data_IF_219548362476
#
_entry.id   IF_219548362476
#
_cell.length_a   1.000
_cell.length_b   1.000
_cell.length_c   1.000
_cell.angle_alpha   90.00
_cell.angle_beta   90.00
_cell.angle_gamma   90.00
#
_symmetry.space_group_name_H-M   'P 1'
#
loop_
_entity.id
_entity.type
_entity.pdbx_description
1 polymer ?
#
# COMPACT_ATOMS: atom_id res chain seq x y z
N UNK A 1 5.26 -6.49 8.48
CA UNK A 1 5.43 -6.32 10.25
C UNK A 1 4.80 -5.61 10.38
N UNK A 2 3.69 -5.68 10.59
CA UNK A 2 2.30 -5.34 10.18
C UNK A 2 1.24 -6.05 11.38
N UNK A 3 0.39 -5.21 12.37
CA UNK A 3 -0.51 -6.24 12.98
C UNK A 3 0.14 -7.23 14.31
N UNK A 4 0.62 -6.43 14.29
CA UNK A 4 1.63 -7.52 15.58
C UNK A 4 0.80 -8.03 17.17
N UNK A 5 -0.06 -8.97 17.16
CA UNK A 5 -0.61 -9.11 18.73
C UNK A 5 0.26 -9.65 19.80
N UNK A 6 0.42 -8.50 20.62
CA UNK A 6 1.36 -8.72 21.52
C UNK A 6 1.20 -9.95 22.60
N UNK A 7 0.17 -10.25 22.86
CA UNK A 7 -0.61 -10.93 24.12
C UNK A 7 -0.05 -12.42 23.26
N UNK A 8 0.24 -12.86 22.30
CA UNK A 8 0.89 -14.34 22.04
C UNK A 8 1.97 -14.35 22.86
N UNK A 9 2.99 -13.42 22.54
CA UNK A 9 4.38 -13.48 23.76
C UNK A 9 3.25 -13.03 24.78
N UNK A 10 2.83 -12.70 25.66
CA UNK A 10 3.11 -12.26 26.96
C UNK A 10 1.84 -13.06 27.71
N UNK A 11 1.85 -14.22 26.93
CA UNK A 11 1.15 -15.20 27.32
C UNK A 11 1.90 -16.73 27.12
N UNK A 12 3.41 -16.62 26.78
CA UNK A 12 4.13 -17.57 26.48
C UNK A 12 5.38 -17.36 27.46
N UNK A 13 5.20 -18.37 28.49
CA UNK A 13 6.21 -18.88 29.21
C UNK A 13 8.04 -18.55 28.93
N UNK A 14 7.93 -19.69 27.68
CA UNK A 14 9.58 -19.38 27.05
C UNK A 14 9.72 -17.90 26.80
N UNK A 15 9.07 -17.13 26.10
CA UNK A 15 9.16 -15.88 25.41
C UNK A 15 9.44 -15.02 27.16
N UNK A 16 8.32 -15.00 27.97
CA UNK A 16 8.64 -14.36 29.37
C UNK A 16 10.30 -14.47 29.99
N UNK A 17 10.58 -15.79 29.70
CA UNK A 17 11.84 -16.11 30.45
C UNK A 17 12.93 -15.78 29.57
N UNK A 18 13.04 -15.77 27.76
CA UNK A 18 13.58 -15.29 27.50
C UNK A 18 13.90 -13.46 27.52
N UNK A 19 12.60 -12.76 27.56
CA UNK A 19 12.57 -11.57 28.07
C UNK A 19 13.31 -11.05 29.04
N UNK A 20 13.14 -11.84 30.48
CA UNK A 20 14.15 -11.63 31.18
C UNK A 20 15.47 -11.87 31.45
N UNK A 21 15.93 -12.91 30.26
CA UNK A 21 17.59 -13.01 29.92
C UNK A 21 17.87 -11.81 29.27
N UNK A 22 17.46 -11.14 28.46
CA UNK A 22 17.90 -10.00 27.48
C UNK A 22 17.53 -9.07 28.01
N UNK A 23 17.21 -9.03 29.14
CA UNK A 23 16.79 -7.57 29.73
C UNK A 23 15.37 -6.42 29.06
N UNK A 24 14.69 -7.25 28.90
CA UNK A 24 13.67 -6.90 27.51
C UNK A 24 12.52 -6.81 28.85
N UNK A 25 11.44 -6.07 28.32
CA UNK A 25 10.53 -5.93 29.76
C UNK A 25 8.78 -6.46 29.48
N UNK A 26 8.38 -6.42 27.90
CA UNK A 26 6.89 -6.68 27.49
C UNK A 26 7.26 -6.98 26.15
N UNK A 27 6.31 -7.52 25.54
CA UNK A 27 6.25 -7.74 23.80
C UNK A 27 5.94 -6.70 23.18
N UNK A 28 6.09 -5.63 23.12
CA UNK A 28 6.57 -4.16 22.83
C UNK A 28 8.17 -4.28 22.64
N UNK A 29 8.66 -4.56 23.56
CA UNK A 29 10.51 -4.70 23.29
C UNK A 29 11.19 -5.85 22.23
N UNK A 30 10.18 -6.77 22.46
CA UNK A 30 10.16 -8.27 21.43
C UNK A 30 9.99 -7.34 19.95
N UNK A 31 8.75 -6.77 19.30
CA UNK A 31 8.93 -6.42 18.42
C UNK A 31 10.14 -5.27 18.00
N UNK A 32 10.26 -4.37 18.57
CA UNK A 32 11.17 -3.75 18.25
C UNK A 32 13.21 -5.17 18.26
N UNK A 33 13.08 -5.36 19.24
CA UNK A 33 14.31 -6.24 18.97
C UNK A 33 14.40 -6.93 17.39
N UNK A 34 13.11 -7.56 17.29
CA UNK A 34 13.10 -8.31 15.88
C UNK A 34 13.03 -7.13 14.64
N UNK A 35 12.45 -6.14 14.86
CA UNK A 35 12.75 -5.13 13.73
C UNK A 35 14.06 -4.58 13.58
N UNK A 36 14.66 -4.34 14.39
CA UNK A 36 16.04 -3.86 14.51
C UNK A 36 16.91 -5.03 13.86
N UNK A 37 16.77 -6.56 14.39
CA UNK A 37 17.51 -7.28 14.04
C UNK A 37 17.31 -7.81 12.73
N UNK A 38 15.70 -7.52 12.31
CA UNK A 38 15.79 -8.16 10.67
C UNK A 38 15.93 -7.05 9.84
N UNK A 39 16.09 -5.89 10.21
CA UNK A 39 16.42 -4.55 9.45
C UNK A 39 18.30 -4.94 9.01
N UNK A 40 18.64 -5.39 10.12
CA UNK A 40 20.18 -5.23 9.89
C UNK A 40 20.57 -6.07 9.34
N UNK A 41 19.83 -7.27 8.90
CA UNK A 41 19.90 -8.19 8.45
C UNK A 41 20.21 -7.95 6.57
N UNK A 42 19.21 -7.16 6.34
CA UNK A 42 19.03 -6.69 5.07
C UNK A 42 19.87 -5.41 5.14
N UNK A 43 20.18 -4.82 6.28
CA UNK A 43 21.11 -3.70 5.80
C UNK A 43 23.02 -4.54 5.72
N UNK A 44 23.24 -5.84 5.95
CA UNK A 44 24.38 -6.16 5.95
C UNK A 44 25.03 -7.30 4.94
N UNK A 45 23.74 -7.11 4.09
CA UNK A 45 23.66 -7.87 2.31
C UNK A 45 23.38 -6.39 1.72
N UNK A 46 23.63 -5.01 2.23
CA UNK A 46 23.12 -3.94 1.22
C UNK A 46 22.32 -3.46 0.47
N UNK A 47 20.93 -4.46 1.30
CA UNK A 47 19.95 -4.25 0.97
C UNK A 47 19.06 -3.33 1.37
N UNK A 48 18.02 -2.36 0.83
CA UNK A 48 17.24 -1.75 1.77
C UNK A 48 15.95 -1.79 2.24
N UNK A 49 15.43 -1.91 3.47
CA UNK A 49 14.97 -2.37 3.98
C UNK A 49 13.44 -1.85 3.73
N UNK A 50 12.64 -2.31 3.54
CA UNK A 50 10.73 -1.40 3.41
C UNK A 50 10.50 -2.47 4.59
N UNK A 51 9.32 -1.71 5.46
CA UNK A 51 8.74 -1.61 6.54
C UNK A 51 6.96 -1.31 6.64
N UNK A 52 6.42 -1.92 6.78
CA UNK A 52 5.34 -1.25 7.38
C UNK A 52 4.97 -0.17 8.31
N UNK A 53 4.23 0.67 8.35
CA UNK A 53 4.22 2.31 9.09
C UNK A 53 3.96 2.04 10.95
N UNK A 54 3.70 0.34 11.17
CA UNK A 54 4.07 0.48 12.49
C UNK A 54 5.39 0.19 13.10
N UNK A 55 6.02 0.14 12.62
CA UNK A 55 7.54 -0.11 13.05
C UNK A 55 8.19 1.59 12.84
N UNK A 56 7.68 2.31 12.40
CA UNK A 56 7.80 3.62 12.63
C UNK A 56 6.98 4.39 13.75
N UNK A 57 5.73 4.23 13.33
CA UNK A 57 4.50 4.41 14.46
C UNK A 57 4.93 3.76 16.27
N UNK A 58 5.95 3.32 16.12
CA UNK A 58 6.29 2.86 17.91
C UNK A 58 7.48 3.24 17.72
N UNK A 59 8.26 3.39 16.72
CA UNK A 59 9.97 3.58 17.48
C UNK A 59 10.34 4.85 16.71
N UNK A 60 9.57 5.44 15.79
CA UNK A 60 9.78 6.70 15.39
C UNK A 60 11.45 6.96 14.95
N UNK A 61 11.99 8.02 15.41
CA UNK A 61 13.88 8.24 14.97
C UNK A 61 14.29 7.27 14.96
N UNK A 62 14.11 6.09 15.96
CA UNK A 62 14.81 5.22 16.42
C UNK A 62 15.12 3.95 15.12
N UNK A 63 14.47 3.85 14.46
CA UNK A 63 14.35 2.59 13.04
C UNK A 63 15.75 3.47 12.17
N UNK A 64 16.57 2.43 11.35
CA UNK A 64 17.54 3.16 10.89
C UNK A 64 16.65 3.67 9.44
N UNK A 65 17.54 4.66 9.30
CA UNK A 65 17.49 6.16 8.27
C UNK A 65 17.35 5.27 7.19
N UNK A 66 17.57 4.33 7.02
CA UNK A 66 17.91 3.79 5.15
C UNK A 66 16.42 3.07 5.23
N UNK A 67 16.02 2.63 6.39
CA UNK A 67 14.84 1.93 5.91
C UNK A 67 13.37 2.85 5.59
N UNK A 68 12.73 2.30 4.25
CA UNK A 68 11.30 2.86 3.74
C UNK A 68 10.32 2.60 4.83
N UNK A 69 9.37 3.92 4.97
CA UNK A 69 8.67 3.74 5.01
C UNK A 69 7.07 3.04 4.51
N UNK A 70 6.21 2.07 4.86
CA UNK A 70 5.16 1.63 3.83
C UNK A 70 3.54 1.99 4.44
N UNK A 71 3.24 3.55 4.19
CA UNK A 71 1.88 3.77 4.87
C UNK A 71 0.87 3.06 3.93
N UNK A 72 -0.30 2.73 4.92
CA UNK A 72 -1.28 1.68 4.49
C UNK A 72 -2.34 1.86 5.56
N UNK A 73 -2.38 2.30 7.00
CA UNK A 73 -3.60 2.36 7.95
C UNK A 73 -3.87 3.77 7.42
N UNK A 74 -3.26 4.39 7.12
CA UNK A 74 -3.50 5.95 6.76
C UNK A 74 -2.29 7.14 6.51
N UNK A 75 -2.51 8.27 6.16
CA UNK A 75 -1.20 9.18 5.83
C UNK A 75 -0.91 10.29 7.00
N UNK A 76 -1.40 9.63 8.20
CA UNK A 76 -1.35 10.85 9.28
C UNK A 76 0.20 10.83 9.52
N UNK A 77 1.35 9.82 9.46
CA UNK A 77 2.61 9.52 9.80
C UNK A 77 3.50 10.05 8.23
N UNK A 78 2.48 10.66 7.22
CA UNK A 78 3.64 10.81 6.46
C UNK A 78 4.43 12.24 6.20
N UNK A 79 3.80 13.43 6.95
CA UNK A 79 4.97 14.42 7.28
C UNK A 79 5.70 13.60 8.25
N UNK A 80 5.50 13.16 9.39
CA UNK A 80 6.21 13.26 10.78
C UNK A 80 7.71 12.58 9.89
N UNK A 81 7.53 11.45 9.01
CA UNK A 81 8.11 10.74 8.50
C UNK A 81 9.06 11.47 7.33
N UNK A 82 8.42 12.12 6.31
CA UNK A 82 9.27 12.97 5.83
C UNK A 82 10.04 14.21 6.38
N UNK A 83 9.72 15.07 7.25
CA UNK A 83 10.60 15.56 8.47
C UNK A 83 11.68 14.71 8.87
N UNK A 84 11.54 13.67 9.40
CA UNK A 84 12.68 13.04 10.20
C UNK A 84 13.64 12.30 9.03
N UNK A 85 13.43 12.55 7.64
CA UNK A 85 14.13 12.45 6.36
C UNK A 85 13.99 10.70 6.10
N UNK A 86 12.99 9.80 6.61
CA UNK A 86 12.90 8.38 5.75
C UNK A 86 12.01 8.84 4.43
N UNK A 87 12.60 7.88 3.76
CA UNK A 87 11.82 7.46 2.48
C UNK A 87 10.25 6.94 2.68
N UNK A 88 9.27 6.90 1.99
CA UNK A 88 7.67 6.73 2.11
C UNK A 88 7.41 6.30 0.62
N UNK A 89 6.42 4.72 1.06
CA UNK A 89 5.31 4.77 -0.17
C UNK A 89 4.20 4.41 0.84
N UNK A 90 3.55 4.69 -0.39
CA UNK A 90 1.49 4.82 -0.17
C UNK A 90 0.95 3.84 -0.21
N UNK A 91 0.20 3.22 0.06
CA UNK A 91 -0.70 1.75 -0.55
C UNK A 91 -2.16 2.69 0.03
N UNK A 92 -1.79 3.64 1.01
CA UNK A 92 -3.47 3.25 1.89
C UNK A 92 -3.84 4.46 0.78
N UNK A 93 -5.33 3.89 0.51
CA UNK A 93 -6.41 4.41 -0.58
C UNK A 93 -6.41 4.08 -2.10
N UNK A 94 -5.13 2.91 -1.87
CA UNK A 94 -5.15 1.93 -2.97
C UNK A 94 -5.41 0.66 -2.70
N UNK A 95 -6.17 0.36 -1.86
CA UNK A 95 -6.93 -1.18 -1.68
C UNK A 95 -7.27 -1.71 -2.59
N UNK A 96 -7.11 -2.77 -3.53
CA UNK A 96 -8.14 -3.47 -4.41
C UNK A 96 -8.92 -4.29 -3.89
N UNK A 97 -8.67 -4.93 -3.07
CA UNK A 97 -9.24 -6.17 -2.36
C UNK A 97 -10.49 -5.39 -1.50
N UNK A 98 -10.74 -3.91 -1.16
CA UNK A 98 -11.47 -3.29 -0.81
C UNK A 98 -12.44 -3.03 -2.02
N UNK A 99 -13.71 -3.94 -2.52
CA UNK A 99 -14.31 -4.24 -3.09
C UNK A 99 -15.29 -3.12 -3.75
N UNK A 100 -15.61 -2.35 -2.31
CA UNK A 100 -16.83 -1.38 -2.37
C UNK A 100 -16.04 -0.25 -2.60
N UNK A 101 -14.56 -0.08 -3.76
CA UNK A 101 -14.50 1.50 -3.67
C UNK A 101 -13.99 1.57 -5.34
N UNK A 102 -14.45 2.89 -5.57
CA UNK A 102 -14.90 2.99 -6.69
C UNK A 102 -13.00 3.23 -7.30
N UNK A 103 -13.18 3.24 -9.30
CA UNK A 103 -11.62 3.52 -10.08
C UNK A 103 -11.50 5.30 -9.81
N UNK A 104 -12.21 6.12 -9.43
CA UNK A 104 -12.08 7.78 -9.42
C UNK A 104 -11.59 7.65 -8.16
N UNK A 105 -11.61 6.81 -6.53
CA UNK A 105 -11.42 7.15 -5.78
C UNK A 105 -9.45 6.68 -5.51
N UNK A 106 -9.37 5.40 -6.47
CA UNK A 106 -8.16 5.25 -6.67
C UNK A 106 -7.18 6.27 -7.46
N UNK A 107 -8.07 7.07 -8.57
CA UNK A 107 -7.68 7.80 -9.36
C UNK A 107 -7.50 9.25 -8.55
N UNK A 108 -8.47 9.94 -7.65
CA UNK A 108 -8.19 10.83 -6.68
C UNK A 108 -7.19 11.09 -5.40
N UNK A 109 -6.91 9.67 -5.26
CA UNK A 109 -6.14 9.93 -4.35
C UNK A 109 -4.53 10.35 -3.94
N UNK A 110 -4.34 11.49 -2.92
CA UNK A 110 -3.46 12.39 -3.47
C UNK A 110 -2.18 11.90 -2.12
N UNK A 111 -0.91 11.24 -2.80
CA UNK A 111 -0.07 10.73 -2.27
C UNK A 111 0.76 11.79 -1.00
N UNK A 112 0.69 12.47 -1.55
CA UNK A 112 1.49 13.89 -0.88
C UNK A 112 0.37 14.30 0.70
N UNK A 113 -1.21 14.11 0.45
CA UNK A 113 -1.83 14.77 1.44
C UNK A 113 -1.54 14.69 2.84
N UNK A 114 -1.33 15.64 3.37
CA UNK A 114 -0.88 16.28 4.90
C UNK A 114 0.36 16.93 4.27
N UNK A 115 1.15 17.04 3.26
CA UNK A 115 2.52 17.39 3.02
C UNK A 115 2.35 18.29 1.53
N UNK A 116 0.93 18.75 1.75
CA UNK A 116 0.95 19.59 -0.19
C UNK A 116 2.00 20.65 -0.31
N UNK A 117 1.68 21.75 0.99
CA UNK A 117 2.07 23.20 1.03
C UNK A 117 3.83 22.68 1.86
N UNK A 118 4.22 21.80 1.63
CA UNK A 118 5.49 21.45 2.29
C UNK A 118 6.83 21.44 1.05
N UNK A 119 8.04 22.07 1.45
CA UNK A 119 9.21 22.09 0.57
C UNK A 119 9.18 21.19 -0.11
N UNK A 120 9.69 20.98 -1.61
CA UNK A 120 10.19 19.77 -2.25
C UNK A 120 10.83 18.94 -1.88
N UNK A 121 12.46 19.46 -0.89
CA UNK A 121 12.69 18.96 0.27
C UNK A 121 11.52 17.73 0.76
N UNK A 122 10.79 18.06 1.51
CA UNK A 122 10.44 16.69 2.13
C UNK A 122 9.40 15.82 1.30
N UNK A 123 8.95 16.53 0.13
CA UNK A 123 8.03 15.80 -0.87
C UNK A 123 8.76 14.91 -2.13
N UNK A 124 10.14 14.50 -1.86
CA UNK A 124 11.05 13.77 -2.18
C UNK A 124 11.35 13.08 -1.64
N UNK A 125 10.94 12.59 -0.24
CA UNK A 125 11.09 11.38 0.59
C UNK A 125 9.75 10.89 -0.11
N UNK A 126 8.67 11.08 -0.20
CA UNK A 126 7.55 9.95 -1.10
C UNK A 126 8.15 9.79 -2.41
N UNK A 127 8.51 8.41 -2.44
CA UNK A 127 9.23 7.59 -3.99
C UNK A 127 7.73 7.32 -4.73
N UNK A 128 6.75 7.15 -4.34
CA UNK A 128 5.52 6.92 -5.10
C UNK A 128 4.45 5.95 -4.04
N UNK A 129 3.26 4.78 -4.62
CA UNK A 129 2.81 4.19 -3.97
C UNK A 129 2.29 2.98 -4.47
N UNK A 130 1.81 2.09 -4.28
CA UNK A 130 1.37 0.69 -4.20
C UNK A 130 0.08 0.40 -4.33
N UNK A 131 -0.62 -0.49 -5.28
CA UNK A 131 -1.99 -0.45 -5.33
C UNK A 131 -1.96 -2.24 -4.76
N UNK A 132 -2.48 -2.61 -3.41
CA UNK A 132 -2.54 -3.78 -3.02
C UNK A 132 -3.57 -4.44 -3.21
N UNK A 133 -3.24 -5.93 -3.63
CA UNK A 133 -4.75 -6.90 -3.31
C UNK A 133 -4.22 -8.03 -2.58
N UNK A 134 -4.88 -7.64 -1.33
CA UNK A 134 -4.55 -8.77 -0.79
C UNK A 134 -5.64 -10.01 -0.71
N UNK A 135 -5.22 -11.15 -0.08
CA UNK A 135 -5.59 -12.73 -0.92
C UNK A 135 -7.08 -13.40 -0.17
N UNK A 136 -7.51 -12.54 0.90
CA UNK A 136 -8.37 -13.51 1.81
C UNK A 136 -9.67 -13.83 0.63
N UNK A 137 -10.06 -13.03 -0.08
CA UNK A 137 -11.32 -13.55 -0.82
C UNK A 137 -11.21 -13.48 -2.83
N UNK A 138 -9.77 -13.71 -2.64
CA UNK A 138 -9.39 -14.17 -4.09
C UNK A 138 -8.73 -15.09 -4.81
N UNK A 139 -8.90 -15.75 -5.43
CA UNK A 139 -8.17 -16.66 -6.62
C UNK A 139 -8.10 -16.36 -7.74
N UNK A 140 -7.64 -17.15 -8.98
CA UNK A 140 -7.39 -17.20 -10.55
C UNK A 140 -9.02 -16.58 -10.92
N UNK A 141 -10.12 -17.42 -10.29
CA UNK A 141 -11.27 -17.02 -11.10
C UNK A 141 -11.78 -15.38 -10.92
N UNK A 142 -11.03 -14.51 -10.26
CA UNK A 142 -11.78 -13.68 -10.37
C UNK A 142 -10.49 -12.35 -9.91
N UNK A 143 -8.78 -13.01 -10.33
CA UNK A 143 -8.22 -12.14 -9.90
C UNK A 143 -8.09 -10.67 -10.92
N UNK A 144 -7.96 -11.16 -12.14
CA UNK A 144 -7.53 -9.88 -13.04
C UNK A 144 -9.29 -9.49 -13.05
N UNK A 145 -10.19 -10.06 -12.85
CA UNK A 145 -10.88 -8.74 -13.23
C UNK A 145 -11.46 -7.89 -11.50
N UNK A 146 -10.87 -8.26 -10.32
CA UNK A 146 -10.37 -7.65 -9.39
C UNK A 146 -9.77 -6.04 -9.37
N UNK A 147 -8.66 -6.69 -9.72
CA UNK A 147 -7.19 -5.62 -10.31
C UNK A 147 -7.28 -4.71 -11.09
N UNK A 148 -8.18 -5.22 -12.07
CA UNK A 148 -8.18 -4.46 -13.48
C UNK A 148 -9.29 -4.48 -13.53
N UNK A 149 -9.68 -2.86 -14.25
CA UNK A 149 -8.65 -1.77 -14.62
C UNK A 149 -8.98 -0.53 -13.57
N UNK A 150 -8.94 -0.72 -11.97
CA UNK A 150 -9.09 -0.56 -11.00
C UNK A 150 -7.06 0.27 -10.53
N UNK A 151 -6.34 -0.87 -10.79
CA UNK A 151 -4.89 -0.63 -10.61
C UNK A 151 -4.48 0.29 -11.84
N UNK A 152 -4.98 0.21 -12.71
CA UNK A 152 -4.38 1.24 -13.87
C UNK A 152 -4.89 2.51 -13.46
N UNK A 153 -6.25 2.88 -12.27
CA UNK A 153 -6.12 4.41 -12.56
C UNK A 153 -5.28 4.79 -11.00
N UNK A 154 -4.83 4.07 -10.20
CA UNK A 154 -3.48 3.83 -9.44
C UNK A 154 -2.45 3.98 -10.07
N UNK A 155 -2.34 3.49 -11.30
CA UNK A 155 -1.18 3.82 -11.81
C UNK A 155 -1.18 4.93 -12.74
N UNK A 156 -1.91 5.91 -13.36
CA UNK A 156 -1.91 6.86 -13.59
C UNK A 156 -1.78 7.91 -12.28
N UNK A 157 -2.04 7.87 -11.68
CA UNK A 157 -2.06 8.72 -10.78
C UNK A 157 -0.62 8.65 -10.26
N UNK A 158 0.42 8.08 -10.30
CA UNK A 158 1.58 7.55 -9.66
C UNK A 158 2.73 8.04 -10.75
N UNK A 159 1.98 8.11 -12.23
CA UNK A 159 2.99 8.13 -13.66
C UNK A 159 2.74 9.45 -13.90
N UNK A 160 1.28 10.61 -14.12
CA UNK A 160 1.16 11.36 -14.84
C UNK A 160 1.20 12.63 -14.29
N UNK A 161 1.79 13.54 -14.30
CA UNK A 161 2.06 15.09 -14.07
C UNK A 161 0.65 15.79 -13.58
N UNK A 162 -0.25 15.72 -14.24
CA UNK A 162 -1.24 16.46 -15.00
C UNK A 162 -2.30 15.45 -14.89
N UNK A 163 -3.52 15.44 -14.26
CA UNK A 163 -4.42 14.31 -14.75
C UNK A 163 -5.89 15.11 -14.52
N UNK A 164 -6.84 14.45 -15.74
CA UNK A 164 -8.71 15.18 -15.39
C UNK A 164 -9.16 13.77 -15.67
N UNK A 165 -10.45 13.86 -14.30
CA UNK A 165 -11.21 12.90 -14.36
C UNK A 165 -12.20 12.66 -15.20
N UNK A 166 -12.61 14.31 -15.71
CA UNK A 166 -13.78 14.20 -16.48
C UNK A 166 -13.53 13.31 -18.01
N UNK A 167 -12.30 13.18 -18.55
CA UNK A 167 -11.99 12.54 -19.75
C UNK A 167 -11.10 11.09 -19.16
N UNK A 168 -10.77 10.71 -17.88
CA UNK A 168 -10.52 9.77 -17.58
C UNK A 168 -11.01 8.13 -17.44
N UNK A 169 -12.61 8.44 -17.77
CA UNK A 169 -13.40 6.98 -17.50
C UNK A 169 -12.86 6.61 -19.33
N UNK A 170 -13.27 7.47 -20.61
CA UNK A 170 -13.04 6.75 -21.94
C UNK A 170 -11.78 6.41 -22.15
N UNK A 171 -10.66 6.86 -21.48
CA UNK A 171 -9.19 6.11 -21.68
C UNK A 171 -9.07 5.02 -20.91
N UNK A 172 -9.71 5.01 -19.76
CA UNK A 172 -9.63 3.93 -18.90
C UNK A 172 -10.98 2.81 -19.47
N UNK A 173 -11.81 2.84 -20.08
CA UNK A 173 -12.85 1.84 -20.65
C UNK A 173 -12.23 1.36 -21.97
N UNK A 174 -10.92 2.11 -22.53
CA UNK A 174 -10.71 1.80 -23.66
C UNK A 174 -9.43 0.98 -23.57
N UNK A 175 -8.51 1.49 -22.30
CA UNK A 175 -7.73 0.79 -21.83
C UNK A 175 -7.54 -0.68 -21.46
N UNK A 176 -9.02 -0.79 -20.31
CA UNK A 176 -9.78 -2.06 -20.31
C UNK A 176 -9.83 -2.89 -20.84
N UNK A 177 -10.26 -2.54 -22.72
CA UNK A 177 -10.83 -3.56 -23.86
C UNK A 177 -9.44 -3.58 -24.10
N UNK A 178 -7.99 -3.00 -24.25
CA UNK A 178 -6.89 -3.73 -24.61
C UNK A 178 -6.41 -5.06 -23.70
N UNK A 179 -6.49 -4.61 -22.42
CA UNK A 179 -6.56 -6.06 -21.41
C UNK A 179 -7.21 -7.01 -21.89
N UNK A 180 -8.58 -6.75 -22.33
CA UNK A 180 -9.06 -8.01 -22.58
C UNK A 180 -8.47 -8.47 -24.17
N UNK A 181 -8.47 -7.81 -24.63
CA UNK A 181 -8.21 -7.94 -26.44
C UNK A 181 -6.74 -9.15 -25.66
N UNK A 182 -6.05 -8.51 -25.00
CA UNK A 182 -4.51 -9.18 -24.84
C UNK A 182 -4.63 -10.52 -23.90
N UNK A 183 -5.95 -10.88 -23.23
CA UNK A 183 -6.09 -11.89 -22.56
C UNK A 183 -5.81 -11.71 -21.32
N UNK A 184 -5.89 -10.33 -20.88
CA UNK A 184 -6.21 -10.41 -19.24
C UNK A 184 -7.53 -9.59 -18.76
N UNK A 185 -7.92 -10.43 -18.06
CA UNK A 185 -9.52 -9.72 -17.70
C UNK A 185 -9.50 -8.74 -16.63
N UNK A 186 -10.59 -8.13 -17.16
CA UNK A 186 -10.86 -6.61 -16.86
C UNK A 186 -12.32 -6.76 -16.24
N UNK A 187 -12.61 -6.09 -14.60
CA UNK A 187 -13.91 -5.70 -14.91
C UNK A 187 -14.79 -4.32 -15.17
N UNK A 188 -15.93 -4.38 -15.12
CA UNK A 188 -16.63 -2.80 -14.97
C UNK A 188 -16.31 -2.07 -14.65
N UNK A 189 -16.40 -0.62 -14.92
CA UNK A 189 -16.12 0.40 -14.79
C UNK A 189 -17.32 1.24 -14.20
N UNK A 190 -18.24 1.33 -14.26
CA UNK A 190 -19.21 1.82 -13.82
C UNK A 190 -20.12 1.67 -12.36
N UNK A 191 -20.08 0.62 -11.81
CA UNK A 191 -19.94 -0.08 -10.32
C UNK A 191 -18.91 0.53 -9.92
N UNK A 192 -19.37 0.19 -8.37
CA UNK A 192 -18.49 0.80 -7.76
C UNK A 192 -17.63 -0.53 -6.85
N UNK A 193 -18.94 -1.66 -6.54
CA UNK A 193 -18.24 -2.81 -6.35
C UNK A 193 -18.16 -3.74 -7.53
N UNK A 194 -16.70 -4.29 -7.23
CA UNK A 194 -15.75 -5.22 -8.12
C UNK A 194 -16.77 -6.51 -7.97
N UNK A 195 -16.59 -6.96 -9.31
CA UNK A 195 -17.19 -8.12 -9.76
C UNK A 195 -18.44 -7.99 -9.88
N UNK A 196 -19.10 -7.14 -10.31
CA UNK A 196 -20.74 -7.06 -10.50
C UNK A 196 -20.13 -6.81 -11.81
N UNK A 197 -21.55 -7.59 -12.78
CA UNK A 197 -21.68 -7.52 -13.95
C UNK A 197 -21.97 -6.49 -14.72
N UNK A 198 -21.96 -6.29 -15.92
CA UNK A 198 -22.29 -4.90 -16.44
C UNK A 198 -23.56 -4.82 -17.02
N UNK A 199 -23.53 -3.29 -17.05
CA UNK A 199 -24.99 -2.87 -17.00
C UNK A 199 -25.68 -3.58 -18.31
N UNK A 200 -24.70 -3.83 -19.37
CA UNK A 200 -25.46 -3.86 -20.65
C UNK A 200 -24.45 -5.04 -21.53
N UNK A 201 -24.67 -6.07 -22.89
CA UNK A 201 -23.67 -7.04 -22.61
C UNK A 201 -23.62 -5.95 -24.08
N UNK A 202 -22.42 -5.23 -24.11
CA UNK A 202 -21.76 -4.30 -24.98
C UNK A 202 -20.17 -4.77 -25.01
N UNK A 203 -20.03 -4.97 -26.15
CA UNK A 203 -18.89 -5.87 -25.95
C UNK A 203 -17.63 -4.75 -26.26
N UNK A 204 -16.05 -4.86 -25.43
CA UNK A 204 -15.09 -4.51 -25.83
C UNK A 204 -14.70 -4.55 -27.11
N UNK A 205 -15.60 -5.13 -28.50
CA UNK A 205 -14.89 -5.12 -29.62
C UNK A 205 -16.44 -4.54 -30.43
N UNK A 206 -16.96 -3.88 -30.55
CA UNK A 206 -17.54 -3.12 -31.29
C UNK A 206 -17.09 -2.32 -32.21
N UNK A 207 -16.41 -2.95 -33.27
CA UNK A 207 -15.53 -2.41 -34.88
C UNK A 207 -16.78 -1.27 -34.88
#
# INVERSE_FOLDING_TARGET
MDEVRFECYDNDEQVKAWLKKEHLSEGHDIYRWWADKATAIASKYKKRPIVWQEVYKNFETKVPKDTVIHLWMGKNLLRSAALNGYDILVSHGWYLDHLKTAWQDYYNNNMFEGIEHESEHYKKHVLGGEACMWSEHIDLSVLDATVWPKAAAAAENLWSTSRNIDTAFDRLEYFRCLLIGRGVGGGPLKHVNSREAPDSPHSCFQE
#
